data_IF_809355603663
#
_entry.id   IF_809355603663
#
_cell.length_a   1.000
_cell.length_b   1.000
_cell.length_c   1.000
_cell.angle_alpha   90.00
_cell.angle_beta   90.00
_cell.angle_gamma   90.00
#
_symmetry.space_group_name_H-M   'P 1'
#
loop_
_entity.id
_entity.type
_entity.pdbx_description
1 polymer ?
#
# COMPACT_ATOMS: atom_id res chain seq x y z
N UNK A 1 17.42 -8.60 -15.81
CA UNK A 1 17.33 -7.45 -14.76
C UNK A 1 16.11 -7.15 -14.01
N UNK A 2 16.30 -7.36 -13.08
CA UNK A 2 15.25 -7.37 -11.51
C UNK A 2 15.09 -5.70 -11.61
N UNK A 3 14.09 -4.70 -12.42
CA UNK A 3 13.44 -3.66 -12.12
C UNK A 3 13.42 -3.11 -10.57
N UNK A 4 13.80 -2.16 -10.07
CA UNK A 4 13.71 -1.68 -8.57
C UNK A 4 12.21 -1.86 -7.89
N UNK A 5 11.91 -1.74 -7.03
CA UNK A 5 10.40 -1.83 -6.50
C UNK A 5 9.68 -0.69 -6.62
N UNK A 6 10.71 0.50 -6.23
CA UNK A 6 9.98 1.98 -6.34
C UNK A 6 9.86 2.08 -7.49
N UNK A 7 10.40 1.58 -8.99
CA UNK A 7 10.09 1.84 -10.50
C UNK A 7 8.50 0.72 -10.47
N UNK A 8 8.60 -0.22 -10.27
CA UNK A 8 7.45 -1.07 -10.40
C UNK A 8 6.05 -0.64 -9.89
N UNK A 9 6.75 -0.11 -8.46
CA UNK A 9 5.88 0.71 -7.57
C UNK A 9 5.00 2.32 -8.57
N UNK A 10 5.73 3.05 -9.25
CA UNK A 10 5.59 4.54 -9.87
C UNK A 10 5.23 3.86 -11.11
N UNK A 11 5.11 2.51 -11.66
CA UNK A 11 4.32 2.18 -13.27
C UNK A 11 3.03 1.61 -12.53
N UNK A 12 3.02 0.92 -11.70
CA UNK A 12 1.61 0.70 -10.60
C UNK A 12 0.65 1.57 -10.64
N UNK A 13 1.31 2.56 -10.09
CA UNK A 13 0.29 4.45 -9.75
C UNK A 13 -0.36 4.53 -10.86
N UNK A 14 0.01 5.01 -12.19
CA UNK A 14 -0.13 5.70 -12.96
C UNK A 14 -0.82 4.32 -14.19
N UNK A 15 -0.87 3.09 -13.77
CA UNK A 15 -1.59 2.35 -14.26
C UNK A 15 -0.69 1.80 -15.91
N UNK A 16 0.88 2.30 -15.48
CA UNK A 16 1.32 2.39 -17.11
C UNK A 16 1.67 0.75 -17.60
N UNK A 17 2.45 0.65 -18.41
CA UNK A 17 2.86 -0.86 -19.02
C UNK A 17 4.36 -0.91 -18.32
N UNK A 18 4.44 -2.58 -18.13
CA UNK A 18 5.69 -3.17 -17.21
C UNK A 18 6.99 -2.46 -17.67
N UNK A 19 7.06 -2.13 -19.24
CA UNK A 19 8.20 -1.93 -20.24
C UNK A 19 8.08 -0.57 -20.04
N UNK A 20 7.74 0.30 -19.47
CA UNK A 20 7.77 2.22 -19.19
C UNK A 20 8.86 2.34 -18.58
N UNK A 21 9.76 3.25 -19.26
CA UNK A 21 11.07 3.88 -18.57
C UNK A 21 10.19 4.71 -18.01
N UNK A 22 11.11 4.81 -16.72
CA UNK A 22 10.45 5.68 -15.37
C UNK A 22 11.48 7.35 -15.61
N UNK A 23 12.66 7.42 -16.14
CA UNK A 23 13.55 8.29 -16.39
C UNK A 23 12.82 9.17 -17.02
N UNK A 24 12.18 8.81 -18.01
CA UNK A 24 11.24 9.77 -18.97
C UNK A 24 10.61 10.17 -18.03
N UNK A 25 9.45 10.10 -17.68
CA UNK A 25 8.54 10.35 -16.81
C UNK A 25 9.32 11.16 -15.72
N UNK A 26 10.71 10.87 -14.86
CA UNK A 26 10.57 11.84 -13.45
C UNK A 26 11.34 13.24 -14.35
N UNK A 27 12.01 13.19 -15.38
CA UNK A 27 12.22 14.20 -16.20
C UNK A 27 11.00 15.45 -16.63
N UNK A 28 10.36 14.58 -17.11
CA UNK A 28 9.03 15.49 -17.71
C UNK A 28 7.94 16.46 -16.60
N UNK A 29 8.52 17.96 -16.87
CA UNK A 29 7.72 19.12 -16.64
C UNK A 29 6.55 18.98 -17.06
N UNK A 30 5.93 18.28 -17.76
CA UNK A 30 5.05 18.16 -18.51
C UNK A 30 3.52 17.90 -17.99
N UNK A 31 2.76 18.31 -17.83
CA UNK A 31 1.14 17.96 -16.89
C UNK A 31 0.68 16.68 -17.73
N UNK A 32 1.21 15.68 -17.40
CA UNK A 32 0.32 14.25 -17.29
C UNK A 32 -1.17 14.82 -16.53
N UNK A 33 -1.91 14.86 -16.49
CA UNK A 33 -2.98 14.60 -16.17
C UNK A 33 -3.10 13.72 -14.87
N UNK A 34 -2.47 13.85 -14.21
CA UNK A 34 -1.82 12.55 -12.97
C UNK A 34 -3.04 12.52 -12.17
N UNK A 35 -4.11 11.00 -12.17
CA UNK A 35 -4.79 10.92 -11.35
C UNK A 35 -4.43 10.99 -9.87
N UNK A 36 -5.13 11.42 -9.04
CA UNK A 36 -4.87 12.11 -7.43
C UNK A 36 -4.23 10.70 -6.70
N UNK A 37 -3.98 9.36 -7.24
CA UNK A 37 -2.99 8.22 -6.92
C UNK A 37 -2.10 8.15 -6.58
N UNK A 38 -1.82 8.83 -5.07
CA UNK A 38 -0.33 8.70 -4.62
C UNK A 38 -0.14 7.75 -3.90
N UNK A 39 -1.19 7.10 -3.05
CA UNK A 39 -0.55 5.96 -2.08
C UNK A 39 -0.41 4.41 -3.07
N UNK A 40 -0.12 3.67 -2.43
CA UNK A 40 0.21 2.20 -2.74
C UNK A 40 0.43 1.05 -1.82
N UNK A 41 -0.36 0.46 -2.11
CA UNK A 41 0.21 -1.04 -1.03
C UNK A 41 0.24 -2.21 -1.76
N UNK A 42 1.36 -2.63 -1.34
CA UNK A 42 1.84 -4.18 -1.93
C UNK A 42 1.67 -5.31 -1.00
N UNK A 43 0.94 -6.25 -0.73
CA UNK A 43 1.21 -7.54 -0.31
C UNK A 43 2.28 -8.27 -0.75
N UNK A 44 2.82 -8.92 -0.12
CA UNK A 44 3.50 -10.17 -0.16
C UNK A 44 3.82 -11.05 1.30
N UNK A 45 4.50 -11.99 0.76
CA UNK A 45 4.66 -13.37 2.22
C UNK A 45 5.49 -13.10 3.02
N UNK A 46 7.21 -12.79 2.22
CA UNK A 46 8.05 -12.76 3.73
C UNK A 46 9.30 -12.13 3.14
N UNK A 47 9.92 -11.86 4.44
CA UNK A 47 11.18 -10.95 3.54
C UNK A 47 10.63 -9.28 4.18
N UNK A 48 12.14 -8.29 4.00
CA UNK A 48 11.47 -6.87 4.21
C UNK A 48 11.78 -5.94 3.12
N UNK A 49 10.98 -5.02 3.41
CA UNK A 49 11.68 -3.79 2.31
C UNK A 49 12.92 -3.10 3.27
N UNK A 50 13.96 -2.91 2.12
CA UNK A 50 14.58 -2.26 2.18
C UNK A 50 15.18 -1.20 1.28
N UNK A 51 15.25 -0.03 1.34
CA UNK A 51 16.03 1.33 1.25
C UNK A 51 17.48 1.56 0.94
N UNK A 52 18.08 1.97 -0.45
CA UNK A 52 19.17 2.26 -0.52
C UNK A 52 19.26 3.12 -1.54
N UNK A 53 20.64 3.38 -2.27
CA UNK A 53 20.62 4.61 -2.73
C UNK A 53 20.20 4.20 -4.02
N UNK A 54 20.22 3.05 -4.48
CA UNK A 54 19.28 2.30 -5.50
C UNK A 54 18.04 1.96 -5.61
N UNK A 55 17.19 2.15 -4.36
CA UNK A 55 15.76 2.26 -4.77
C UNK A 55 15.56 1.70 -3.49
N UNK A 56 14.29 0.92 -3.80
CA UNK A 56 13.58 0.28 -2.70
C UNK A 56 13.47 -1.42 -3.14
N UNK A 57 13.44 -2.35 -2.64
CA UNK A 57 14.03 -3.47 -2.76
C UNK A 57 13.20 -4.44 -1.60
N UNK A 58 12.63 -5.72 -2.44
CA UNK A 58 12.62 -6.85 -1.30
C UNK A 58 13.81 -8.10 -0.65
N UNK A 59 14.29 -7.79 0.43
CA UNK A 59 15.38 -8.35 1.12
C UNK A 59 15.54 -10.07 1.13
N UNK A 60 14.37 -10.09 0.82
CA UNK A 60 14.38 -12.14 0.28
C UNK A 60 14.04 -12.20 -0.67
N UNK A 61 14.92 -13.16 -1.35
CA UNK A 61 14.93 -13.37 -2.86
C UNK A 61 13.21 -14.49 -2.87
N UNK A 62 12.98 -15.10 -1.90
CA UNK A 62 11.99 -15.76 -1.65
C UNK A 62 10.53 -14.77 -1.42
N UNK A 63 10.72 -13.79 -1.41
CA UNK A 63 9.27 -12.95 -1.22
C UNK A 63 8.69 -12.81 -2.49
N UNK A 64 6.96 -13.21 -2.24
CA UNK A 64 6.59 -12.76 -3.20
C UNK A 64 5.95 -11.81 -3.12
N UNK A 65 5.37 -10.96 -4.25
CA UNK A 65 4.52 -10.07 -4.41
C UNK A 65 2.99 -10.52 -4.67
N UNK A 66 1.91 -10.94 -3.99
CA UNK A 66 0.84 -11.64 -4.12
C UNK A 66 -0.23 -10.46 -4.65
N UNK A 67 -0.13 -9.10 -4.09
CA UNK A 67 -1.24 -8.06 -4.80
C UNK A 67 -0.30 -6.34 -4.51
N UNK A 68 -0.93 -5.87 -5.35
CA UNK A 68 -0.77 -4.34 -5.37
C UNK A 68 -2.48 -3.69 -5.07
N UNK A 69 -2.39 -2.73 -4.38
CA UNK A 69 -3.28 -1.80 -4.56
C UNK A 69 -3.19 -0.26 -4.16
N UNK A 70 -3.92 0.38 -5.02
CA UNK A 70 -4.19 1.86 -4.93
C UNK A 70 -4.86 2.90 -4.89
N UNK A 71 -5.15 3.87 -3.76
CA UNK A 71 -6.56 4.43 -3.51
C UNK A 71 -7.00 4.78 -4.69
N UNK A 72 -8.29 5.16 -4.50
CA UNK A 72 -8.99 5.46 -5.28
C UNK A 72 -10.36 6.28 -3.96
N UNK A 73 -10.62 7.12 -5.03
CA UNK A 73 -11.09 8.47 -4.83
C UNK A 73 -12.89 8.22 -4.87
N UNK A 74 -13.16 8.27 -3.73
CA UNK A 74 -15.33 8.67 -4.14
C UNK A 74 -16.28 9.64 -5.04
N UNK A 75 -17.32 9.10 -4.99
CA UNK A 75 -17.69 10.20 -5.69
C UNK A 75 -17.84 11.82 -5.51
N UNK A 76 -18.20 12.31 -6.02
CA UNK A 76 -18.28 13.64 -5.23
C UNK A 76 -19.95 14.37 -4.35
N UNK A 77 -20.59 13.24 -4.89
CA UNK A 77 -21.56 13.26 -4.18
C UNK A 77 -21.39 12.94 -2.66
N UNK A 78 -20.47 12.25 -2.24
CA UNK A 78 -19.76 11.83 -0.70
C UNK A 78 -20.58 10.29 -0.38
N UNK A 79 -21.75 9.79 -1.52
CA UNK A 79 -22.50 8.37 -1.70
C UNK A 79 -21.34 7.00 -1.34
N UNK A 80 -20.59 6.95 -1.98
CA UNK A 80 -19.25 6.09 -2.32
C UNK A 80 -17.96 6.53 -1.35
N UNK A 81 -17.97 5.84 -0.34
CA UNK A 81 -16.59 6.12 0.22
C UNK A 81 -15.33 5.58 -1.25
N UNK A 82 -14.62 6.73 -1.08
CA UNK A 82 -12.56 6.49 -1.63
C UNK A 82 -11.76 4.84 -1.23
N UNK A 83 -11.66 4.18 -2.13
CA UNK A 83 -10.84 2.75 -1.59
C UNK A 83 -9.76 3.49 -1.16
N UNK A 84 -8.78 3.08 -0.10
CA UNK A 84 -7.93 3.47 0.25
C UNK A 84 -6.82 2.28 0.10
N UNK A 85 -5.69 2.87 -0.31
CA UNK A 85 -4.62 1.56 -1.28
C UNK A 85 -4.35 -0.05 -0.59
N UNK A 86 -4.07 0.33 0.87
CA UNK A 86 -4.19 -0.95 1.67
C UNK A 86 -5.68 -2.20 1.74
N UNK A 87 -6.96 -1.23 1.39
CA UNK A 87 -8.02 -2.22 1.24
C UNK A 87 -7.93 -2.51 0.07
N UNK A 88 -7.33 -1.84 -0.98
CA UNK A 88 -7.58 -2.29 -2.48
C UNK A 88 -6.10 -3.49 -2.75
N UNK A 89 -5.23 -3.33 -2.37
CA UNK A 89 -4.31 -4.92 -2.15
C UNK A 89 -4.70 -6.11 -1.45
N UNK A 90 -5.76 -5.86 -0.55
CA UNK A 90 -6.26 -7.37 0.01
C UNK A 90 -7.29 -7.39 -0.40
N UNK A 91 -7.84 -6.59 -0.80
CA UNK A 91 -9.36 -7.10 -1.54
C UNK A 91 -8.88 -8.29 -2.84
N UNK A 92 -7.84 -7.44 -3.86
CA UNK A 92 -7.21 -8.21 -4.64
C UNK A 92 -5.95 -9.57 -4.44
N UNK A 93 -6.53 -10.06 -3.12
CA UNK A 93 -5.71 -11.33 -2.72
C UNK A 93 -6.53 -12.15 -3.08
N UNK A 94 -6.13 -13.26 -3.86
CA UNK A 94 -6.86 -14.90 -4.31
C UNK A 94 -7.70 -14.87 -2.47
N UNK A 95 -9.22 -15.43 -2.78
CA UNK A 95 -9.18 -15.85 -1.40
C UNK A 95 -8.57 -17.57 -1.39
N UNK A 96 -7.37 -17.65 -0.22
CA UNK A 96 -7.08 -18.56 0.22
C UNK A 96 -8.10 -19.66 1.29
N UNK A 97 -9.13 -20.48 0.45
CA UNK A 97 -9.54 -21.66 1.54
C UNK A 97 -9.11 -22.57 1.04
N UNK A 98 -8.48 -22.78 2.54
CA UNK A 98 -7.87 -24.29 2.61
C UNK A 98 -9.22 -24.87 3.08
N UNK A 99 -8.95 -26.26 2.52
CA UNK A 99 -10.19 -27.36 2.31
C UNK A 99 -10.27 -28.16 4.12
N UNK A 100 -9.22 -28.03 4.73
CA UNK A 100 -9.03 -28.20 5.75
C UNK A 100 -9.15 -27.20 7.10
N UNK A 101 -10.09 -26.27 6.99
CA UNK A 101 -10.18 -25.32 7.45
C UNK A 101 -9.24 -24.26 8.76
N UNK A 102 -7.90 -24.74 8.05
CA UNK A 102 -7.13 -24.56 9.85
C UNK A 102 -5.59 -23.63 9.58
N UNK A 103 -5.43 -23.71 8.09
CA UNK A 103 -4.12 -22.84 7.85
C UNK A 103 -4.79 -21.55 7.22
N UNK A 104 -4.37 -20.25 7.70
CA UNK A 104 -4.07 -18.84 7.61
C UNK A 104 -2.64 -18.82 7.11
N UNK A 105 -2.69 -18.29 5.74
CA UNK A 105 -1.79 -17.91 5.07
C UNK A 105 -0.92 -16.35 5.74
N UNK A 106 0.40 -16.32 6.37
CA UNK A 106 0.60 -15.12 6.89
C UNK A 106 1.39 -14.35 5.57
N UNK A 107 0.89 -13.11 5.52
CA UNK A 107 1.27 -11.89 5.03
C UNK A 107 2.06 -10.87 5.43
N UNK A 108 2.71 -9.71 4.58
CA UNK A 108 3.10 -8.71 4.83
C UNK A 108 2.24 -7.65 3.97
N UNK A 109 2.25 -6.67 4.46
CA UNK A 109 1.90 -4.77 3.79
C UNK A 109 2.83 -3.91 3.91
N UNK A 110 3.41 -3.46 2.95
CA UNK A 110 4.08 -2.22 2.92
C UNK A 110 3.82 -1.24 2.24
N UNK A 111 2.97 -0.36 2.57
CA UNK A 111 2.25 1.15 2.40
C UNK A 111 2.86 2.45 2.22
N UNK A 112 2.89 2.71 1.18
CA UNK A 112 4.04 4.03 0.91
C UNK A 112 3.11 5.10 -0.67
N UNK A 113 3.79 6.20 -0.25
CA UNK A 113 3.04 7.92 -0.86
C UNK A 113 3.74 8.06 -2.04
N UNK A 114 4.22 8.13 -3.07
CA UNK A 114 4.92 8.78 -4.15
C UNK A 114 4.52 9.54 -4.82
N UNK A 115 5.16 10.61 -4.61
CA UNK A 115 4.95 11.58 -5.00
C UNK A 115 5.25 11.60 -6.67
N UNK A 116 5.01 12.77 -7.38
CA UNK A 116 5.20 13.30 -8.54
C UNK A 116 6.58 12.95 -9.22
N UNK A 117 7.55 13.03 -8.26
CA UNK A 117 9.09 13.42 -8.66
C UNK A 117 9.41 11.72 -8.16
N UNK A 118 9.01 10.96 -8.17
CA UNK A 118 9.27 9.94 -7.60
C UNK A 118 9.73 9.50 -5.92
N UNK A 119 9.50 10.82 -4.87
CA UNK A 119 10.12 10.61 -3.19
C UNK A 119 8.98 10.10 -2.63
N UNK A 120 9.40 8.92 -2.17
CA UNK A 120 8.43 8.08 -0.69
C UNK A 120 8.16 9.44 -0.16
N UNK A 121 6.88 9.40 0.12
CA UNK A 121 6.22 10.35 1.45
C UNK A 121 5.52 9.33 2.81
N UNK A 122 5.02 9.96 3.72
CA UNK A 122 4.23 9.81 5.36
C UNK A 122 3.24 9.13 4.27
N UNK A 123 3.18 7.88 4.77
CA UNK A 123 1.73 6.60 4.58
C UNK A 123 1.34 5.98 5.36
N UNK A 124 1.21 6.36 6.68
CA UNK A 124 1.24 6.00 7.84
C UNK A 124 -0.56 5.69 7.76
N UNK A 125 -0.99 3.74 7.36
CA UNK A 125 -2.75 3.79 7.81
C UNK A 125 -3.52 4.55 8.59
N UNK A 126 -4.18 4.78 7.97
CA UNK A 126 -5.78 5.52 8.85
C UNK A 126 -6.05 4.39 9.64
N UNK A 127 -7.15 4.86 10.85
CA UNK A 127 -7.65 4.00 11.77
C UNK A 127 -8.41 3.06 11.05
N UNK A 128 -9.69 3.88 10.55
CA UNK A 128 -10.72 3.09 9.72
C UNK A 128 -9.85 1.84 8.72
N UNK A 129 -8.41 1.55 8.18
CA UNK A 129 -8.05 0.70 6.91
C UNK A 129 -7.39 -0.23 8.24
N UNK A 130 -6.70 0.25 9.39
CA UNK A 130 -6.49 -0.68 10.45
C UNK A 130 -7.57 -1.80 10.52
N UNK A 131 -8.23 -1.51 11.24
CA UNK A 131 -9.86 -1.97 11.33
C UNK A 131 -9.86 -3.19 10.36
N UNK A 132 -10.24 -2.70 8.88
CA UNK A 132 -10.73 -2.89 7.79
C UNK A 132 -10.15 -4.28 7.52
N UNK A 133 -8.11 -3.77 7.11
CA UNK A 133 -7.30 -4.38 7.00
C UNK A 133 -7.43 -6.26 7.96
N UNK A 134 -7.71 -6.05 8.93
CA UNK A 134 -7.67 -6.96 9.60
C UNK A 134 -8.76 -8.44 9.64
N UNK A 135 -10.05 -7.65 9.23
CA UNK A 135 -11.04 -8.24 8.95
C UNK A 135 -11.33 -8.93 7.60
N UNK A 136 -10.73 -7.91 6.51
CA UNK A 136 -10.68 -8.23 5.25
C UNK A 136 -10.03 -9.55 4.43
N UNK A 137 -8.42 -9.45 5.65
CA UNK A 137 -7.48 -10.41 5.54
C UNK A 137 -7.93 -11.58 6.04
N UNK A 138 -8.61 -11.79 6.81
CA UNK A 138 -9.08 -13.14 7.40
C UNK A 138 -10.12 -13.69 7.03
N UNK A 139 -11.32 -13.15 6.44
CA UNK A 139 -12.18 -13.51 5.41
C UNK A 139 -11.52 -14.12 4.38
N UNK A 140 -10.43 -13.44 4.01
CA UNK A 140 -9.42 -13.83 2.69
C UNK A 140 -8.48 -14.94 3.03
N UNK A 141 -8.96 -15.75 4.39
CA UNK A 141 -7.87 -16.57 4.68
C UNK A 141 -6.45 -16.59 4.67
N UNK A 142 -5.96 -15.38 4.97
CA UNK A 142 -4.83 -14.69 5.57
C UNK A 142 -4.35 -13.63 7.02
N UNK A 143 -3.31 -13.71 7.30
CA UNK A 143 -2.59 -12.87 8.41
C UNK A 143 -1.89 -12.31 8.22
N UNK A 144 -2.26 -10.66 8.86
CA UNK A 144 -1.09 -10.14 8.74
C UNK A 144 -0.06 -10.31 9.83
N UNK A 145 1.08 -10.15 9.52
CA UNK A 145 2.40 -10.30 10.36
C UNK A 145 2.38 -9.19 10.69
N UNK A 146 2.89 -8.45 9.29
CA UNK A 146 3.40 -6.82 9.61
C UNK A 146 3.29 -6.12 9.11
N UNK A 147 3.24 -4.91 9.22
CA UNK A 147 2.62 -3.45 8.74
C UNK A 147 4.24 -2.90 8.57
N UNK A 148 4.82 -2.27 6.84
CA UNK A 148 5.10 -1.65 6.97
C UNK A 148 4.68 -0.31 6.27
N UNK A 149 5.19 0.75 6.65
CA UNK A 149 4.87 2.24 6.17
C UNK A 149 5.77 3.62 5.93
N UNK A 150 5.88 3.95 5.41
CA UNK A 150 7.27 4.97 5.27
C UNK A 150 6.56 6.62 5.78
N UNK A 151 7.23 7.02 7.12
CA UNK A 151 7.05 7.96 7.84
C UNK A 151 7.12 9.28 7.41
N UNK A 152 7.16 10.29 8.51
CA UNK A 152 7.54 11.75 7.72
C UNK A 152 8.83 11.97 7.49
N UNK A 153 9.73 11.41 8.09
CA UNK A 153 11.05 11.25 7.18
C UNK A 153 11.70 10.62 6.18
N UNK A 154 10.65 9.53 5.57
CA UNK A 154 11.20 9.08 4.61
C UNK A 154 11.78 7.63 5.54
N UNK A 155 11.30 7.13 6.55
CA UNK A 155 12.22 6.06 7.15
C UNK A 155 11.19 4.93 7.06
N UNK A 156 11.23 3.65 7.00
CA UNK A 156 10.67 2.41 6.49
C UNK A 156 10.26 1.72 8.25
N UNK A 157 9.03 2.39 8.46
CA UNK A 157 8.42 1.78 9.97
C UNK A 157 7.92 0.78 9.50
N UNK A 158 8.57 -0.54 10.44
CA UNK A 158 7.78 -1.96 10.46
C UNK A 158 7.24 -1.68 11.51
N UNK A 159 6.10 -2.71 11.61
CA UNK A 159 5.13 -2.53 12.85
C UNK A 159 3.87 -3.57 12.87
N UNK A 160 3.20 -3.78 14.28
CA UNK A 160 2.42 -5.23 13.74
C UNK A 160 1.05 -4.24 13.44
N UNK A 161 -0.28 -4.50 13.64
CA UNK A 161 -1.58 -4.35 13.49
C UNK A 161 -2.19 -3.81 14.85
N UNK A 162 -1.78 -4.74 15.80
CA UNK A 162 -1.84 -3.91 17.37
C UNK A 162 -1.27 -2.91 17.55
N UNK A 163 0.15 -2.79 17.50
CA UNK A 163 0.67 -1.52 17.82
C UNK A 163 -0.14 -0.21 16.76
N UNK A 164 0.30 -0.55 16.02
CA UNK A 164 -0.90 0.38 15.36
C UNK A 164 -2.40 0.86 15.90
N UNK A 165 -3.15 -0.12 16.36
CA UNK A 165 -4.01 0.48 16.99
C UNK A 165 -4.04 1.40 18.10
N UNK A 166 -3.12 1.32 18.96
CA UNK A 166 -2.79 1.92 20.40
C UNK A 166 -1.66 3.47 19.69
N UNK A 167 -1.78 3.35 18.59
CA UNK A 167 -0.90 4.56 18.28
C UNK A 167 -1.57 6.04 18.26
N UNK A 168 -1.58 6.95 18.64
CA UNK A 168 -2.28 8.05 17.87
C UNK A 168 -2.63 8.20 16.64
N UNK A 169 -4.17 8.42 16.33
CA UNK A 169 -5.04 7.71 15.72
C UNK A 169 -4.72 8.96 14.65
N UNK A 170 -4.82 8.59 13.00
CA UNK A 170 -4.68 8.74 12.36
C UNK A 170 -6.31 8.60 11.18
N UNK A 171 -7.43 10.03 11.12
CA UNK A 171 -8.34 9.70 10.06
C UNK A 171 -7.89 10.42 8.70
N UNK A 172 -8.84 9.66 7.78
CA UNK A 172 -8.72 10.41 6.78
C UNK A 172 -10.07 11.39 6.37
N UNK A 173 -9.33 12.39 5.42
CA UNK A 173 -10.11 13.64 5.27
C UNK A 173 -11.70 13.30 5.30
N UNK A 174 -12.31 12.22 4.62
CA UNK A 174 -13.61 11.48 4.52
C UNK A 174 -14.46 11.37 5.63
N UNK A 175 -13.67 10.95 6.74
CA UNK A 175 -13.93 10.93 8.42
C UNK A 175 -14.08 11.76 9.48
N UNK A 176 -12.84 12.65 9.36
CA UNK A 176 -12.39 13.96 9.37
C UNK A 176 -14.01 14.68 9.85
N UNK A 177 -13.90 14.80 8.53
CA UNK A 177 -15.74 15.93 8.04
C UNK A 177 -17.11 15.29 9.00
N UNK A 178 -16.92 14.31 9.25
CA UNK A 178 -17.84 13.44 9.82
C UNK A 178 -18.07 13.18 11.55
N UNK A 179 -16.94 13.77 11.58
CA UNK A 179 -16.26 13.37 13.45
C UNK A 179 -16.73 14.97 14.39
N UNK A 180 -17.19 15.98 13.20
CA UNK A 180 -17.37 17.48 13.79
C UNK A 180 -18.89 17.48 14.08
N UNK A 181 -19.53 16.61 13.90
CA UNK A 181 -20.94 16.79 14.50
C UNK A 181 -21.12 15.56 15.57
#
# INVERSE_FOLDING_TARGET
>A
MTQPLLDMLYIKRFCLPCDTNITDHANQNNKVSFNNYNHIAITFTHGKIIANDDGLFLSKTSANILSFGVNSYGDMEGKFPGTHAELDSINKLPNYKNKNGKQVKQINIFVTRISKIAKIQNSKPCNNCIKKMKFLAEQKGYKIKHVFYTDNNCNIIQTDLKQLENDPQHYSLFYRSRMVY
#
